data_IF_331476890336
#
_entry.id   IF_331476890336
#
_cell.length_a   1.000
_cell.length_b   1.000
_cell.length_c   1.000
_cell.angle_alpha   90.00
_cell.angle_beta   90.00
_cell.angle_gamma   90.00
#
_symmetry.space_group_name_H-M   'P 1'
#
loop_
_entity.id
_entity.type
_entity.pdbx_description
1 polymer ?
#
# COMPACT_ATOMS: atom_id res chain seq x y z
N UNK A 1 19.88 -8.64 4.23
CA UNK A 1 19.85 -8.46 2.53
C UNK A 1 21.80 -8.42 2.32
N UNK A 2 22.07 -7.38 2.50
CA UNK A 2 23.83 -7.24 2.70
C UNK A 2 24.47 -8.55 3.39
N UNK A 3 24.35 -9.09 4.02
CA UNK A 3 24.78 -10.09 4.51
C UNK A 3 24.62 -11.51 3.97
N UNK A 4 23.47 -11.61 3.55
CA UNK A 4 22.39 -12.66 2.81
C UNK A 4 23.54 -12.77 1.48
N UNK A 5 23.67 -11.52 0.78
CA UNK A 5 24.37 -11.69 -0.38
C UNK A 5 25.35 -11.63 -0.54
N UNK A 6 26.50 -10.82 0.68
CA UNK A 6 27.55 -11.56 0.53
C UNK A 6 28.36 -12.41 1.26
N UNK A 7 27.45 -13.53 1.55
CA UNK A 7 27.39 -14.80 2.45
C UNK A 7 27.43 -15.93 1.13
N UNK A 8 26.32 -15.70 0.38
CA UNK A 8 26.41 -16.16 -1.34
C UNK A 8 27.20 -15.89 -1.97
N UNK A 9 27.55 -14.64 -2.48
CA UNK A 9 28.61 -14.43 -3.32
C UNK A 9 30.29 -15.10 -2.89
N UNK A 10 30.28 -14.67 -1.42
CA UNK A 10 31.52 -15.96 -0.88
C UNK A 10 31.76 -17.12 -0.87
N UNK A 11 30.45 -17.75 -1.11
CA UNK A 11 30.20 -19.39 -1.00
C UNK A 11 30.42 -19.42 -2.68
N UNK A 12 29.84 -18.45 -3.56
CA UNK A 12 30.62 -18.84 -4.58
C UNK A 12 31.73 -18.50 -5.36
N UNK A 13 32.36 -17.87 -4.63
CA UNK A 13 34.03 -17.61 -5.05
C UNK A 13 35.07 -18.41 -4.08
N UNK A 14 34.67 -18.75 -2.98
CA UNK A 14 35.56 -19.27 -1.97
C UNK A 14 36.51 -20.75 -3.03
N UNK A 15 38.07 -20.95 -2.85
CA UNK A 15 38.67 -21.94 -3.22
C UNK A 15 38.31 -23.06 -3.23
N UNK A 16 38.50 -23.92 -4.19
CA UNK A 16 38.23 -25.27 -4.21
C UNK A 16 39.38 -26.04 -3.05
N UNK A 17 38.68 -26.37 -2.09
CA UNK A 17 39.86 -26.90 -1.18
C UNK A 17 39.15 -27.80 -0.70
N UNK A 18 39.94 -29.29 -0.64
CA UNK A 18 40.04 -30.49 -0.01
C UNK A 18 38.42 -31.26 -0.12
N UNK A 19 37.83 -31.37 -0.48
CA UNK A 19 36.42 -32.63 -1.27
C UNK A 19 35.20 -32.85 0.37
N UNK A 20 36.02 -32.86 1.58
CA UNK A 20 35.27 -33.19 2.86
C UNK A 20 35.19 -32.01 3.81
N UNK A 21 35.87 -31.04 4.08
CA UNK A 21 35.26 -30.02 4.65
C UNK A 21 34.72 -28.72 3.98
N UNK A 22 34.73 -28.49 2.29
CA UNK A 22 33.76 -28.14 1.33
C UNK A 22 32.15 -28.20 1.83
N UNK A 23 31.92 -29.39 2.24
CA UNK A 23 30.46 -29.77 2.42
C UNK A 23 29.93 -28.95 3.49
N UNK A 24 30.87 -29.00 4.19
CA UNK A 24 30.54 -28.13 5.98
C UNK A 24 30.27 -26.96 5.56
N UNK A 25 31.65 -26.13 5.57
CA UNK A 25 31.77 -24.61 5.29
C UNK A 25 30.64 -23.71 4.09
N UNK A 26 30.07 -24.70 3.23
CA UNK A 26 29.36 -24.48 1.98
C UNK A 26 27.87 -24.08 2.70
N UNK A 27 27.71 -25.11 3.21
CA UNK A 27 26.41 -25.57 4.55
C UNK A 27 26.20 -24.56 5.38
N UNK A 28 27.41 -24.18 6.14
CA UNK A 28 27.17 -23.34 7.20
C UNK A 28 27.23 -21.42 6.64
N UNK A 29 27.89 -21.68 5.13
CA UNK A 29 27.13 -19.96 4.59
C UNK A 29 25.78 -20.15 3.99
N UNK A 30 25.30 -21.15 3.59
CA UNK A 30 24.15 -21.13 3.09
C UNK A 30 22.93 -20.97 4.58
N UNK A 31 23.31 -21.49 5.93
CA UNK A 31 22.58 -21.57 6.30
C UNK A 31 22.57 -19.67 7.28
N UNK A 32 23.92 -19.43 7.19
CA UNK A 32 23.73 -18.09 7.68
C UNK A 32 22.97 -17.12 6.63
N UNK A 33 23.23 -17.47 5.27
CA UNK A 33 22.38 -16.51 4.42
C UNK A 33 20.65 -16.89 4.93
N UNK A 34 20.43 -18.00 4.96
CA UNK A 34 18.75 -18.07 4.65
C UNK A 34 18.49 -17.60 5.89
N UNK A 35 18.86 -17.12 7.22
CA UNK A 35 18.58 -16.47 8.57
C UNK A 35 18.71 -15.40 8.21
N UNK A 36 19.53 -15.14 7.87
CA UNK A 36 20.25 -13.17 7.38
C UNK A 36 18.96 -13.14 6.20
N UNK A 37 18.05 -13.87 5.07
CA UNK A 37 17.45 -13.35 4.47
C UNK A 37 16.12 -13.41 5.27
N UNK A 38 15.95 -14.14 6.30
CA UNK A 38 14.06 -14.22 7.05
C UNK A 38 14.42 -12.86 7.87
N UNK A 39 15.54 -12.84 8.52
CA UNK A 39 15.49 -11.43 9.35
C UNK A 39 14.78 -10.44 8.29
N UNK A 40 15.43 -10.33 7.48
CA UNK A 40 15.64 -8.96 6.47
C UNK A 40 13.54 -9.20 6.08
N UNK A 41 13.23 -9.90 5.46
CA UNK A 41 11.93 -10.25 5.73
C UNK A 41 10.97 -9.92 6.19
N UNK A 42 11.57 -10.32 7.76
CA UNK A 42 10.68 -10.12 8.94
C UNK A 42 10.72 -8.69 9.21
N UNK A 43 12.09 -7.64 9.40
CA UNK A 43 12.19 -6.65 9.18
C UNK A 43 11.21 -5.71 8.43
N UNK A 44 11.26 -6.47 7.00
CA UNK A 44 10.79 -5.46 5.76
C UNK A 44 9.04 -5.68 5.99
N UNK A 45 8.43 -6.54 6.97
CA UNK A 45 7.05 -6.83 7.23
C UNK A 45 6.33 -5.94 8.23
N UNK A 46 7.65 -5.93 9.05
CA UNK A 46 7.32 -4.66 10.00
C UNK A 46 7.50 -3.31 10.12
N UNK A 47 8.30 -3.12 9.05
CA UNK A 47 8.30 -1.32 8.39
C UNK A 47 7.03 -0.94 7.65
N UNK A 48 6.82 -1.92 6.92
CA UNK A 48 5.69 -1.72 6.23
C UNK A 48 4.15 -1.93 7.42
N UNK A 49 4.33 -2.81 7.94
CA UNK A 49 3.37 -2.98 9.22
C UNK A 49 3.37 -0.89 9.55
N UNK A 50 4.32 -0.83 10.22
CA UNK A 50 4.01 0.88 11.05
C UNK A 50 3.88 1.70 10.04
N UNK A 51 4.38 1.64 8.84
CA UNK A 51 3.69 2.64 8.09
C UNK A 51 2.40 2.42 8.03
N UNK A 52 1.40 1.09 7.43
CA UNK A 52 -0.01 1.47 7.95
C UNK A 52 -0.56 2.10 8.71
N UNK A 53 -0.33 1.55 9.89
CA UNK A 53 -0.26 2.45 11.08
C UNK A 53 -0.02 3.70 11.19
N UNK A 54 1.15 4.24 10.87
CA UNK A 54 1.03 5.61 10.78
C UNK A 54 0.21 6.42 9.77
N UNK A 55 -0.34 5.79 8.55
CA UNK A 55 -1.14 6.36 7.87
C UNK A 55 -2.49 6.21 8.43
N UNK A 56 -3.49 5.02 9.32
CA UNK A 56 -4.38 5.39 10.07
C UNK A 56 -4.30 6.55 11.16
N UNK A 57 -3.54 6.37 11.67
CA UNK A 57 -3.23 7.90 12.23
C UNK A 57 -3.22 9.22 12.10
N UNK A 58 -2.57 9.04 11.01
CA UNK A 58 -2.77 10.71 9.86
C UNK A 58 -4.10 10.93 9.57
N UNK A 59 -4.95 9.94 9.08
CA UNK A 59 -6.44 10.27 8.51
C UNK A 59 -7.24 10.31 9.41
N UNK A 60 -7.03 9.90 10.79
CA UNK A 60 -8.15 10.23 12.08
C UNK A 60 -7.39 11.40 12.53
N UNK A 61 -6.08 11.80 12.74
CA UNK A 61 -5.76 13.12 13.18
C UNK A 61 -6.19 14.49 12.21
N UNK A 62 -6.19 14.23 11.04
CA UNK A 62 -6.46 15.17 10.02
C UNK A 62 -8.01 15.44 10.11
N UNK A 63 -9.28 14.16 9.92
CA UNK A 63 -10.44 14.58 10.24
C UNK A 63 -11.09 15.25 11.32
N UNK A 64 -10.04 14.69 12.70
CA UNK A 64 -10.56 15.30 14.06
C UNK A 64 -10.12 17.14 13.71
N UNK A 65 -8.65 17.08 12.96
CA UNK A 65 -8.13 19.00 12.75
C UNK A 65 -9.35 19.58 11.91
N UNK A 66 -9.37 19.33 11.02
CA UNK A 66 -10.22 20.07 9.80
C UNK A 66 -11.90 19.54 10.09
N UNK A 67 -12.38 18.78 10.83
CA UNK A 67 -13.95 19.23 11.27
C UNK A 67 -14.50 18.55 10.07
N UNK A 68 -14.28 17.52 8.89
CA UNK A 68 -14.36 17.73 8.02
C UNK A 68 -14.30 16.01 6.83
N UNK A 69 -14.35 14.83 8.14
CA UNK A 69 -14.38 13.96 7.92
C UNK A 69 -14.82 13.47 6.48
N UNK A 70 -16.04 13.26 6.20
CA UNK A 70 -16.62 13.38 4.90
C UNK A 70 -15.48 13.98 3.82
N UNK A 71 -15.18 14.86 3.51
CA UNK A 71 -14.54 15.38 2.93
C UNK A 71 -12.76 14.93 2.38
N UNK A 72 -12.92 14.29 3.47
CA UNK A 72 -11.45 13.43 3.42
C UNK A 72 -11.98 12.09 2.34
N UNK A 73 -12.78 11.31 2.99
CA UNK A 73 -13.33 10.55 2.23
C UNK A 73 -14.16 10.29 0.42
N UNK A 74 -14.71 11.47 0.41
CA UNK A 74 -14.58 11.84 -0.84
C UNK A 74 -13.41 12.42 -1.57
N UNK A 75 -12.40 12.59 -1.00
CA UNK A 75 -11.31 12.60 -2.02
C UNK A 75 -10.43 11.17 -1.74
N UNK A 76 -10.19 10.88 -0.89
CA UNK A 76 -9.80 9.43 -1.08
C UNK A 76 -10.83 8.34 -1.96
N UNK A 77 -11.66 8.82 -2.29
CA UNK A 77 -12.43 7.67 -2.86
C UNK A 77 -12.34 8.41 -4.69
N UNK A 78 -12.04 9.39 -4.98
CA UNK A 78 -11.56 9.98 -5.86
C UNK A 78 -10.08 9.89 -6.45
N UNK A 79 -9.80 9.61 -5.59
CA UNK A 79 -7.97 9.22 -6.11
C UNK A 79 -8.15 7.76 -6.18
N UNK A 80 -8.78 7.04 -5.35
CA UNK A 80 -8.34 5.53 -5.48
C UNK A 80 -9.52 4.82 -6.70
N UNK A 81 -10.46 5.18 -6.33
CA UNK A 81 -11.49 4.80 -7.86
C UNK A 81 -11.82 5.34 -9.12
N UNK A 82 -11.55 7.01 -8.69
CA UNK A 82 -11.97 7.57 -9.80
C UNK A 82 -10.84 8.29 -10.43
N UNK A 83 -9.89 8.41 -9.94
CA UNK A 83 -8.54 9.28 -10.76
C UNK A 83 -7.69 8.91 -10.62
N UNK A 84 -6.63 8.26 -9.61
CA UNK A 84 -5.42 8.12 -9.64
C UNK A 84 -4.96 6.90 -10.73
N UNK A 85 -3.72 7.40 -11.69
CA UNK A 85 -3.13 7.02 -12.02
C UNK A 85 -1.67 7.58 -11.60
N UNK A 86 -0.41 6.88 -11.20
CA UNK A 86 0.49 7.71 -11.39
C UNK A 86 1.26 6.41 -11.97
N UNK A 87 1.72 7.25 -13.05
CA UNK A 87 2.77 5.85 -13.80
C UNK A 87 4.39 6.26 -13.23
N UNK A 88 4.92 5.50 -13.13
CA UNK A 88 6.28 5.91 -12.77
C UNK A 88 7.20 6.96 -13.23
N UNK A 89 7.86 7.93 -13.15
CA UNK A 89 8.45 9.20 -13.29
C UNK A 89 8.85 8.98 -14.63
N UNK A 90 8.68 9.28 -15.93
CA UNK A 90 9.58 9.57 -16.97
C UNK A 90 10.99 9.90 -16.36
N UNK A 91 11.69 9.58 -16.90
CA UNK A 91 13.96 10.13 -16.62
C UNK A 91 13.89 11.46 -17.62
N UNK A 92 14.30 12.49 -17.28
CA UNK A 92 14.50 13.33 -18.18
C UNK A 92 13.82 15.04 -17.94
N UNK A 93 13.77 16.01 -18.94
CA UNK A 93 13.07 16.83 -18.61
C UNK A 93 11.55 16.94 -18.50
N UNK A 94 11.05 16.19 -18.63
CA UNK A 94 9.63 15.16 -18.27
C UNK A 94 9.31 15.45 -17.17
N UNK A 95 10.58 15.32 -15.66
CA UNK A 95 10.29 15.26 -14.47
C UNK A 95 10.32 16.29 -13.67
N UNK A 96 10.03 17.64 -14.72
CA UNK A 96 9.82 18.96 -14.52
C UNK A 96 8.28 19.17 -14.63
N UNK A 97 7.79 18.26 -15.18
CA UNK A 97 6.08 18.61 -14.96
C UNK A 97 5.62 17.71 -14.42
N UNK A 98 4.07 18.24 -13.88
CA UNK A 98 3.50 17.67 -12.42
C UNK A 98 2.75 16.21 -13.37
N UNK A 99 2.58 16.20 -14.85
CA UNK A 99 2.42 14.72 -15.42
C UNK A 99 3.25 15.12 -17.02
N UNK A 100 3.09 13.77 -17.07
CA UNK A 100 4.00 13.45 -18.72
C UNK A 100 3.21 13.62 -20.05
N UNK A 101 3.14 14.59 -20.57
CA UNK A 101 2.66 15.43 -21.68
C UNK A 101 2.56 14.12 -22.77
N UNK A 102 3.38 13.43 -22.98
CA UNK A 102 3.80 12.98 -23.90
C UNK A 102 3.13 11.12 -23.68
N UNK A 103 2.31 11.11 -22.42
CA UNK A 103 1.94 9.40 -22.08
C UNK A 103 0.25 10.23 -21.57
N UNK A 104 -0.19 11.24 -21.36
CA UNK A 104 -1.28 11.91 -20.69
C UNK A 104 -2.30 11.67 -21.90
N UNK A 105 -2.56 11.05 -23.03
CA UNK A 105 -3.49 10.53 -23.90
C UNK A 105 -3.71 8.97 -23.19
N UNK A 106 -2.59 8.04 -22.92
CA UNK A 106 -2.65 7.01 -22.38
C UNK A 106 -3.35 7.00 -20.63
N UNK A 107 -2.58 8.06 -20.45
CA UNK A 107 -3.33 7.85 -18.62
C UNK A 107 -4.74 8.60 -18.09
N UNK A 108 -5.13 9.66 -19.34
CA UNK A 108 -6.59 9.99 -19.76
C UNK A 108 -7.52 8.70 -20.13
N UNK A 109 -7.30 7.91 -21.18
CA UNK A 109 -7.77 6.68 -21.57
C UNK A 109 -8.40 5.75 -20.46
N UNK A 110 -7.06 5.68 -19.84
CA UNK A 110 -7.14 4.61 -18.43
C UNK A 110 -7.60 4.70 -16.92
N UNK A 111 -7.52 6.27 -17.01
CA UNK A 111 -8.69 6.72 -16.12
C UNK A 111 -10.51 7.13 -16.46
N UNK A 112 -10.12 6.98 -17.82
CA UNK A 112 -11.96 6.85 -18.01
C UNK A 112 -12.49 5.57 -18.57
N UNK A 113 -11.58 4.53 -18.47
CA UNK A 113 -11.42 3.12 -18.59
C UNK A 113 -11.86 2.66 -16.80
N UNK A 114 -11.40 3.31 -16.10
CA UNK A 114 -11.13 2.61 -14.58
C UNK A 114 -13.08 3.60 -13.93
N UNK A 115 -12.60 4.79 -14.73
CA UNK A 115 -13.87 5.60 -14.32
C UNK A 115 -15.05 4.70 -14.26
N UNK A 116 -15.12 4.46 -15.46
CA UNK A 116 -16.69 3.46 -16.19
C UNK A 116 -16.68 2.29 -15.61
N UNK A 117 -15.65 1.64 -14.75
CA UNK A 117 -15.78 0.67 -13.98
C UNK A 117 -16.62 0.73 -12.22
N UNK A 118 -16.25 1.81 -12.57
CA UNK A 118 -17.35 2.21 -10.97
C UNK A 118 -18.34 3.17 -11.05
N UNK A 119 -18.29 3.89 -11.88
CA UNK A 119 -19.39 4.84 -12.33
C UNK A 119 -20.05 4.66 -13.22
N UNK A 120 -21.13 4.33 -12.63
CA UNK A 120 -22.06 3.25 -13.39
C UNK A 120 -23.25 4.10 -14.03
N UNK A 121 -23.50 5.52 -13.90
CA UNK A 121 -24.59 6.10 -14.63
C UNK A 121 -23.83 7.42 -15.07
N UNK A 122 -22.34 7.48 -14.68
CA UNK A 122 -21.50 8.54 -15.72
C UNK A 122 -21.84 9.93 -15.50
N UNK A 123 -21.96 10.00 -14.41
CA UNK A 123 -22.15 11.49 -13.86
C UNK A 123 -20.74 12.66 -13.19
N UNK A 124 -19.82 11.10 -12.94
CA UNK A 124 -18.30 11.78 -12.97
C UNK A 124 -18.19 11.96 -11.26
N UNK A 125 -19.32 11.40 -10.62
CA UNK A 125 -19.09 11.46 -8.91
C UNK A 125 -20.00 9.84 -8.84
N UNK A 126 -18.68 9.36 -7.29
CA UNK A 126 -19.22 8.17 -7.03
C UNK A 126 -20.45 8.33 -5.98
N UNK A 127 -21.60 7.93 -6.31
CA UNK A 127 -23.07 8.14 -5.14
C UNK A 127 -22.63 7.01 -4.29
N UNK A 128 -23.10 7.15 -3.16
CA UNK A 128 -22.70 6.04 -1.99
C UNK A 128 -22.88 4.88 -2.33
N UNK A 129 -23.74 4.07 -2.80
CA UNK A 129 -23.54 2.88 -4.05
C UNK A 129 -22.66 2.24 -3.99
N UNK A 130 -22.84 2.84 -5.23
CA UNK A 130 -21.32 2.75 -6.34
C UNK A 130 -19.89 2.61 -5.38
N UNK A 131 -19.90 3.62 -4.57
CA UNK A 131 -19.05 3.54 -3.37
C UNK A 131 -18.95 2.13 -2.53
N UNK A 132 -19.88 2.14 -2.06
CA UNK A 132 -20.08 0.93 -1.38
C UNK A 132 -19.53 -0.77 -2.32
N UNK A 133 -20.28 -0.80 -3.52
CA UNK A 133 -20.08 -1.67 -4.41
C UNK A 133 -18.32 -1.83 -5.01
N UNK A 134 -17.72 -0.43 -5.16
CA UNK A 134 -16.36 -0.52 -5.32
C UNK A 134 -15.59 -0.78 -4.10
N UNK A 135 -15.76 -0.50 -2.94
CA UNK A 135 -15.30 -0.79 -1.84
C UNK A 135 -15.42 -2.37 -1.37
N UNK A 136 -16.61 -3.17 -1.91
CA UNK A 136 -16.94 -4.22 -1.56
C UNK A 136 -16.22 -5.26 -2.86
N UNK A 137 -15.90 -4.66 -3.59
CA UNK A 137 -14.80 -5.47 -4.81
C UNK A 137 -13.65 -5.74 -4.53
N UNK A 138 -13.29 -4.21 -3.69
CA UNK A 138 -11.72 -4.34 -3.53
C UNK A 138 -11.61 -5.35 -1.92
N UNK A 139 -12.93 -5.37 -1.52
CA UNK A 139 -12.36 -6.46 -0.14
C UNK A 139 -12.73 -7.61 -0.60
N UNK A 140 -13.72 -7.96 -1.32
CA UNK A 140 -13.66 -9.42 -2.12
C UNK A 140 -12.47 -9.85 -2.60
N UNK A 141 -11.47 -9.18 -3.02
CA UNK A 141 -10.31 -9.56 -3.99
C UNK A 141 -9.38 -10.45 -3.20
N UNK A 142 -9.04 -11.70 -3.02
CA UNK A 142 -8.18 -12.70 -2.36
C UNK A 142 -6.90 -12.16 -2.63
N UNK A 143 -6.55 -11.61 -3.58
CA UNK A 143 -5.42 -10.59 -4.27
C UNK A 143 -4.78 -9.80 -3.50
N UNK A 144 -6.02 -8.57 -3.02
CA UNK A 144 -5.71 -7.61 -2.20
C UNK A 144 -5.45 -7.73 -1.33
N UNK A 145 -6.08 -8.95 -0.50
CA UNK A 145 -5.86 -9.15 0.74
C UNK A 145 -4.42 -9.43 0.76
N UNK A 146 -3.87 -10.61 -0.10
CA UNK A 146 -2.31 -10.79 0.02
C UNK A 146 -1.59 -9.81 -0.12
N UNK A 147 -1.73 -9.00 -1.18
CA UNK A 147 -0.86 -7.72 -1.49
C UNK A 147 -0.94 -6.69 -0.37
N UNK A 148 -1.91 -6.81 0.79
CA UNK A 148 -1.79 -6.21 1.65
C UNK A 148 -0.46 -6.03 2.53
N UNK A 149 -0.52 -7.26 2.88
CA UNK A 149 1.22 -7.64 4.02
C UNK A 149 2.07 -6.97 3.25
N UNK A 150 2.14 -6.87 2.03
CA UNK A 150 3.08 -6.18 1.05
C UNK A 150 3.09 -5.15 0.31
N UNK A 151 1.93 -3.54 0.68
CA UNK A 151 1.70 -2.82 0.80
C UNK A 151 2.18 -1.69 1.76
N UNK A 152 2.92 -0.75 1.61
CA UNK A 152 3.23 0.51 2.39
C UNK A 152 1.36 1.41 3.16
N UNK A 153 0.49 1.36 2.37
CA UNK A 153 -0.86 1.85 2.92
C UNK A 153 -1.26 0.69 3.02
N UNK A 154 -2.59 0.95 4.22
CA UNK A 154 -3.91 0.34 4.20
C UNK A 154 -4.72 0.15 3.00
N UNK A 155 -5.13 -0.76 2.88
CA UNK A 155 -6.25 -0.85 1.58
C UNK A 155 -7.50 0.45 1.91
N UNK A 156 -8.00 0.62 0.37
CA UNK A 156 -8.39 2.36 0.72
C UNK A 156 -10.08 1.92 1.52
N UNK A 157 -11.07 0.90 1.34
CA UNK A 157 -11.82 0.47 1.74
C UNK A 157 -11.85 1.37 3.48
N UNK A 158 -11.08 0.22 3.97
CA UNK A 158 -10.44 0.29 5.68
C UNK A 158 -10.30 1.70 5.81
N UNK A 159 -9.72 2.64 4.99
CA UNK A 159 -9.45 4.18 5.32
C UNK A 159 -11.03 4.36 5.48
N UNK A 160 -12.07 4.34 4.25
CA UNK A 160 -13.16 4.97 3.95
C UNK A 160 -13.73 4.65 5.22
N UNK A 161 -14.04 3.72 5.55
CA UNK A 161 -15.01 2.63 6.83
C UNK A 161 -14.18 3.52 8.25
N UNK A 162 -13.03 3.82 8.81
CA UNK A 162 -12.44 4.96 9.15
C UNK A 162 -13.19 5.41 9.72
N UNK A 163 -13.27 7.11 8.56
CA UNK A 163 -13.15 8.39 8.16
C UNK A 163 -14.60 7.97 8.44
N UNK A 164 -15.36 7.05 8.19
CA UNK A 164 -17.17 7.23 8.37
C UNK A 164 -17.16 7.04 9.71
N UNK A 165 -16.68 6.03 10.55
CA UNK A 165 -16.73 6.01 12.07
C UNK A 165 -16.26 7.58 12.93
N UNK A 166 -15.52 8.17 12.39
CA UNK A 166 -15.20 9.49 13.19
C UNK A 166 -15.96 10.18 13.16
N UNK A 167 -16.49 10.29 11.40
CA UNK A 167 -17.76 11.36 11.45
C UNK A 167 -18.79 10.93 12.03
N UNK A 168 -19.17 9.66 12.21
CA UNK A 168 -20.23 9.36 13.56
C UNK A 168 -19.93 9.53 14.53
N UNK A 169 -18.72 9.49 15.23
CA UNK A 169 -18.46 9.72 16.49
C UNK A 169 -18.68 11.20 16.52
N UNK A 170 -18.34 12.12 15.70
CA UNK A 170 -18.60 13.89 16.05
C UNK A 170 -19.79 14.30 15.54
N UNK A 171 -20.43 13.09 15.16
CA UNK A 171 -22.09 13.89 14.56
C UNK A 171 -22.18 13.58 16.63
N UNK A 172 -22.55 12.45 16.50
CA UNK A 172 -23.04 11.88 17.97
C UNK A 172 -22.56 12.54 19.52
N UNK A 173 -21.19 13.28 19.09
CA UNK A 173 -20.89 14.02 20.39
C UNK A 173 -19.75 13.16 21.26
N UNK A 174 -19.62 11.91 21.06
CA UNK A 174 -19.51 10.98 21.67
C UNK A 174 -17.91 10.61 21.05
N UNK A 175 -17.01 11.04 22.09
CA UNK A 175 -15.16 11.16 21.45
C UNK A 175 -15.22 9.49 22.32
N UNK A 176 -15.07 8.44 21.50
CA UNK A 176 -14.55 6.86 22.18
C UNK A 176 -12.98 6.95 21.63
N UNK A 177 -12.13 7.22 22.59
CA UNK A 177 -11.11 6.97 21.63
C UNK A 177 -9.98 5.37 21.51
N UNK A 178 -10.97 4.80 22.29
CA UNK A 178 -11.14 3.03 22.76
C UNK A 178 -11.27 2.32 21.11
N UNK A 179 -12.90 2.78 20.48
CA UNK A 179 -12.83 2.13 19.68
C UNK A 179 -12.61 2.33 18.08
N UNK A 180 -11.58 2.88 18.06
CA UNK A 180 -10.90 3.31 16.31
C UNK A 180 -9.88 2.17 16.68
N UNK A 181 -9.37 1.86 17.33
CA UNK A 181 -8.29 0.53 16.92
C UNK A 181 -8.31 -0.24 17.36
N UNK A 182 -9.63 -0.63 17.80
CA UNK A 182 -9.98 -2.18 18.14
C UNK A 182 -10.07 -3.03 16.79
N UNK A 183 -11.03 -2.37 15.64
CA UNK A 183 -11.13 -2.74 14.46
C UNK A 183 -9.85 -2.55 13.25
N UNK A 184 -8.90 -2.38 13.42
CA UNK A 184 -7.84 -2.17 12.39
C UNK A 184 -7.00 -3.46 12.91
#
# INVERSE_FOLDING_TARGET
YLIARATWEAGRWAPASKKKEEGSIKAAFLAVAIISYIVYIVSLLCVMGLSRLREHYADAYSAYLTGSPRSLQSALAKITYGLSLSPKPPSGARTFYIGDPAMAKMEISSIMEKKAEYDLDRDGVLDERELELAMEKEAKSTWAKINTWFSTHPPTFKRILLLREIEMEMENGRFTSDRIYEKI
#
